data_IF_292106279844
#
_entry.id   IF_292106279844
#
_cell.length_a   1.000
_cell.length_b   1.000
_cell.length_c   1.000
_cell.angle_alpha   90.00
_cell.angle_beta   90.00
_cell.angle_gamma   90.00
#
_symmetry.space_group_name_H-M   'P 1'
#
loop_
_entity.id
_entity.type
_entity.pdbx_description
1 polymer ?
#
# COMPACT_ATOMS: atom_id res chain seq x y z
N UNK A 1 -47.26 -5.43 7.26
CA UNK A 1 -46.27 -5.14 7.78
C UNK A 1 -44.98 -4.98 6.55
N UNK A 2 -44.17 -4.15 6.32
CA UNK A 2 -43.10 -3.93 5.78
C UNK A 2 -42.43 -3.77 6.32
N UNK A 3 -41.57 -5.07 5.87
CA UNK A 3 -40.06 -4.93 6.83
C UNK A 3 -39.06 -3.78 6.58
N UNK A 4 -38.21 -2.97 7.82
CA UNK A 4 -37.77 -2.35 7.16
C UNK A 4 -36.37 -2.65 6.65
N UNK A 5 -36.16 -1.54 5.93
CA UNK A 5 -34.71 -1.33 4.55
C UNK A 5 -33.28 -2.13 5.80
N UNK A 6 -32.98 -3.19 5.07
CA UNK A 6 -31.00 -3.70 5.81
C UNK A 6 -30.64 -2.67 5.44
N UNK A 7 -30.13 -1.87 6.87
CA UNK A 7 -29.05 -1.29 6.62
C UNK A 7 -28.03 -1.63 6.41
N UNK A 8 -27.04 -1.44 5.22
CA UNK A 8 -25.80 -1.83 4.21
C UNK A 8 -25.13 -0.82 5.45
N UNK A 9 -24.22 -2.39 6.17
CA UNK A 9 -23.06 -2.14 7.06
C UNK A 9 -22.08 -1.79 6.42
N UNK A 10 -21.74 -0.11 6.63
CA UNK A 10 -20.27 0.16 5.83
C UNK A 10 -19.44 0.25 6.42
N UNK A 11 -18.64 -0.60 5.88
CA UNK A 11 -16.89 -1.15 6.23
C UNK A 11 -16.23 -0.54 7.04
N UNK A 12 -15.69 -0.49 7.93
CA UNK A 12 -14.85 0.48 8.30
C UNK A 12 -13.48 0.88 7.78
N UNK A 13 -12.48 2.44 8.07
CA UNK A 13 -11.66 2.24 7.35
C UNK A 13 -10.77 0.95 7.32
N UNK A 14 -10.44 0.80 8.51
CA UNK A 14 -9.59 -0.54 8.74
C UNK A 14 -9.56 -1.80 8.11
N UNK A 15 -11.04 -2.14 8.12
CA UNK A 15 -11.49 -3.32 7.51
C UNK A 15 -11.64 -2.69 5.65
N UNK A 16 -11.28 -1.97 5.30
CA UNK A 16 -11.05 -1.24 4.03
C UNK A 16 -9.38 -1.46 3.52
N UNK A 17 -8.99 -1.20 4.53
CA UNK A 17 -7.21 -1.09 4.14
C UNK A 17 -7.26 -2.83 4.45
N UNK A 18 -7.23 -3.35 5.74
CA UNK A 18 -7.28 -4.70 5.39
C UNK A 18 -7.50 -5.77 3.77
N UNK A 19 -8.98 -5.51 3.66
CA UNK A 19 -9.23 -5.87 2.76
C UNK A 19 -8.66 -5.71 0.94
N UNK A 20 -8.24 -4.26 0.93
CA UNK A 20 -7.53 -4.13 -0.36
C UNK A 20 -5.94 -4.88 -0.20
N UNK A 21 -4.93 -4.63 1.07
CA UNK A 21 -4.20 -5.09 1.38
C UNK A 21 -3.99 -6.43 1.11
N UNK A 22 -5.12 -7.64 1.79
CA UNK A 22 -5.34 -8.85 1.58
C UNK A 22 -5.24 -9.21 -0.32
N UNK A 23 -6.32 -8.61 -0.63
CA UNK A 23 -6.51 -8.48 -2.45
C UNK A 23 -5.00 -8.56 -3.21
N UNK A 24 -4.30 -7.53 -2.74
CA UNK A 24 -2.81 -7.24 -3.45
C UNK A 24 -1.65 -8.38 -3.05
N UNK A 25 -2.07 -9.34 -1.82
CA UNK A 25 -1.01 -9.88 -1.21
C UNK A 25 -1.45 -11.08 -2.01
N UNK A 26 -2.67 -11.41 -2.62
CA UNK A 26 -3.37 -12.62 -2.77
C UNK A 26 -2.71 -12.88 -4.46
N UNK A 27 -2.78 -11.38 -4.75
CA UNK A 27 -2.49 -11.86 -6.36
C UNK A 27 -0.65 -11.67 -6.95
N UNK A 28 0.09 -10.92 -5.64
CA UNK A 28 1.62 -11.29 -5.62
C UNK A 28 1.79 -12.92 -4.91
N UNK A 29 0.93 -13.59 -4.85
CA UNK A 29 1.41 -14.68 -4.52
C UNK A 29 1.07 -16.00 -5.78
N UNK A 30 0.14 -15.13 -6.62
CA UNK A 30 -0.23 -15.65 -7.99
C UNK A 30 0.76 -15.46 -9.08
N UNK A 31 1.52 -14.54 -8.80
CA UNK A 31 3.40 -14.54 -9.07
C UNK A 31 4.47 -15.12 -9.22
N UNK A 32 3.68 -15.98 -8.11
CA UNK A 32 5.41 -16.77 -7.86
C UNK A 32 6.18 -17.05 -6.87
N UNK A 33 6.74 -17.71 -6.14
CA UNK A 33 7.93 -17.28 -5.40
C UNK A 33 9.00 -16.62 -5.07
N UNK A 34 9.52 -16.83 -6.39
CA UNK A 34 10.75 -15.86 -6.79
C UNK A 34 10.02 -14.70 -7.11
N UNK A 35 9.41 -14.52 -7.84
CA UNK A 35 8.62 -13.30 -7.72
C UNK A 35 8.76 -11.65 -7.19
N UNK A 36 8.32 -12.52 -5.88
CA UNK A 36 7.79 -11.89 -4.73
C UNK A 36 9.10 -12.05 -3.29
N UNK A 37 10.08 -12.98 -3.70
CA UNK A 37 11.13 -13.29 -2.64
C UNK A 37 11.39 -12.50 -2.15
N UNK A 38 11.53 -10.51 -2.08
CA UNK A 38 12.37 -9.65 -0.81
C UNK A 38 11.39 -8.84 -1.04
N UNK A 39 9.63 -9.18 -1.47
CA UNK A 39 8.59 -7.89 -1.43
C UNK A 39 8.62 -7.77 0.42
N UNK A 40 8.36 -9.28 1.16
CA UNK A 40 8.03 -8.85 2.82
C UNK A 40 9.14 -8.21 3.05
N UNK A 41 10.45 -8.42 3.23
CA UNK A 41 11.23 -7.18 3.77
C UNK A 41 11.60 -5.88 3.43
N UNK A 42 10.97 -6.06 1.86
CA UNK A 42 10.87 -4.12 1.62
C UNK A 42 9.60 -3.73 2.31
N UNK A 43 8.47 -4.51 2.39
CA UNK A 43 7.07 -3.74 2.99
C UNK A 43 7.31 -3.83 4.48
N UNK A 44 8.31 -4.46 4.96
CA UNK A 44 8.68 -4.04 6.39
C UNK A 44 9.44 -2.87 6.90
N UNK A 45 10.65 -2.46 5.91
CA UNK A 45 11.16 -1.63 6.12
C UNK A 45 10.61 -0.30 5.79
N UNK A 46 9.58 0.22 5.10
CA UNK A 46 9.14 1.43 4.32
C UNK A 46 8.46 2.16 5.25
N UNK A 47 7.93 2.06 6.56
CA UNK A 47 7.23 2.94 7.52
C UNK A 47 8.42 3.37 8.30
N UNK A 48 9.38 2.73 8.33
CA UNK A 48 10.57 2.96 8.95
C UNK A 48 10.94 4.37 7.84
N UNK A 49 11.59 3.97 6.80
CA UNK A 49 12.19 4.71 5.55
C UNK A 49 11.02 6.31 5.78
N UNK A 50 9.48 5.90 5.58
CA UNK A 50 8.63 6.86 5.58
C UNK A 50 8.83 8.14 6.69
N UNK A 51 9.51 7.55 8.27
CA UNK A 51 9.16 8.07 9.41
C UNK A 51 10.60 9.02 9.06
N UNK A 52 11.35 8.49 8.91
CA UNK A 52 12.69 9.05 8.56
C UNK A 52 13.23 10.10 7.49
N UNK A 53 12.61 10.13 6.38
CA UNK A 53 12.61 11.21 5.07
C UNK A 53 11.34 11.31 4.38
N UNK A 54 10.12 10.88 5.26
CA UNK A 54 9.09 11.35 4.46
C UNK A 54 8.62 10.58 3.36
N UNK A 55 7.57 10.58 3.03
CA UNK A 55 6.51 9.81 2.49
C UNK A 55 7.24 9.64 0.46
N UNK A 56 7.41 11.43 0.24
CA UNK A 56 7.81 11.75 -1.44
C UNK A 56 9.43 10.89 -1.34
N UNK A 57 9.95 10.65 -0.33
CA UNK A 57 11.44 10.25 -0.85
C UNK A 57 11.72 8.85 -0.61
N UNK A 58 10.20 8.53 0.42
CA UNK A 58 10.44 6.88 0.11
C UNK A 58 10.39 6.54 -0.83
N UNK A 59 9.00 6.79 -1.66
CA UNK A 59 8.31 6.67 -2.71
C UNK A 59 9.40 6.67 -3.93
N UNK A 60 9.94 7.59 -3.81
CA UNK A 60 11.42 8.16 -5.09
C UNK A 60 12.57 6.58 -5.19
N UNK A 61 12.87 6.68 -3.34
CA UNK A 61 14.08 5.66 -3.40
C UNK A 61 13.53 4.27 -3.74
N UNK A 62 12.28 3.81 -3.42
CA UNK A 62 11.65 2.61 -3.86
C UNK A 62 11.54 2.57 -5.64
N UNK A 63 11.44 3.50 -6.33
CA UNK A 63 11.44 3.54 -7.76
C UNK A 63 12.69 3.65 -8.49
N UNK A 64 13.72 4.53 -7.72
CA UNK A 64 15.27 4.77 -8.12
C UNK A 64 15.65 3.57 -7.67
N UNK A 65 15.39 2.39 -6.63
CA UNK A 65 15.69 1.03 -6.58
C UNK A 65 15.34 0.02 -7.75
N UNK A 66 14.55 0.22 -8.06
CA UNK A 66 13.73 -0.93 -9.42
C UNK A 66 15.15 -0.69 -10.48
N UNK A 67 15.11 0.33 -10.67
CA UNK A 67 16.39 0.31 -11.83
C UNK A 67 15.95 -0.07 -13.72
N UNK A 68 14.87 0.43 -13.50
CA UNK A 68 13.76 0.59 -14.76
C UNK A 68 12.97 -0.97 -14.68
N UNK A 69 13.40 -1.74 -13.98
CA UNK A 69 12.93 -2.71 -14.12
C UNK A 69 11.36 -2.96 -13.68
N UNK A 70 10.32 -3.46 -14.28
CA UNK A 70 9.12 -3.70 -14.14
C UNK A 70 8.43 -4.51 -13.19
N UNK A 71 9.12 -6.22 -13.04
CA UNK A 71 8.92 -6.56 -11.91
C UNK A 71 9.76 -6.76 -11.28
N UNK A 72 10.29 -6.22 -10.25
CA UNK A 72 11.05 -5.74 -8.62
C UNK A 72 10.26 -5.71 -7.87
N UNK A 73 10.44 -6.15 -7.06
CA UNK A 73 9.60 -6.07 -5.78
C UNK A 73 9.81 -4.46 -4.99
N UNK A 74 10.60 -3.68 -5.38
CA UNK A 74 10.37 -2.53 -4.98
C UNK A 74 9.27 -2.10 -6.15
N UNK A 75 9.47 -2.01 -7.06
CA UNK A 75 8.24 -1.79 -7.87
C UNK A 75 7.04 -2.29 -7.62
N UNK A 76 6.58 -3.07 -7.43
CA UNK A 76 5.31 -3.97 -6.79
C UNK A 76 4.91 -3.06 -5.95
N UNK A 77 5.75 -2.65 -4.13
CA UNK A 77 5.52 -2.25 -3.40
C UNK A 77 4.98 -0.73 -3.92
N UNK A 78 6.09 0.34 -4.38
CA UNK A 78 5.25 1.35 -4.94
C UNK A 78 3.76 1.30 -5.79
N UNK A 79 3.41 0.12 -6.62
CA UNK A 79 2.73 0.46 -7.52
C UNK A 79 1.27 -0.49 -6.02
N UNK A 80 2.44 -0.96 -5.57
CA UNK A 80 0.56 -1.21 -4.45
C UNK A 80 0.44 -0.17 -3.47
N UNK A 81 1.32 0.38 -2.89
CA UNK A 81 1.12 2.38 -2.15
C UNK A 81 0.00 2.65 -2.96
N UNK A 82 0.61 3.16 -4.57
CA UNK A 82 -0.05 3.81 -5.15
C UNK A 82 -1.48 3.53 -5.52
N UNK A 83 -2.21 2.19 -5.75
CA UNK A 83 -3.45 1.53 -5.73
C UNK A 83 -3.99 1.97 -4.67
N UNK A 84 -3.68 1.70 -3.26
CA UNK A 84 -4.25 2.28 -2.27
C UNK A 84 -4.64 3.35 -1.83
N UNK A 85 -3.41 4.49 -2.36
CA UNK A 85 -3.39 5.86 -1.92
C UNK A 85 -4.30 6.38 -2.81
N UNK A 86 -4.19 6.50 -4.24
CA UNK A 86 -4.86 7.14 -5.29
C UNK A 86 -6.34 6.01 -5.68
N UNK A 87 -7.01 5.18 -5.36
CA UNK A 87 -7.75 4.62 -5.67
C UNK A 87 -9.36 5.57 -5.41
N UNK A 88 -9.88 5.53 -6.71
CA UNK A 88 -11.23 6.00 -6.29
C UNK A 88 -11.95 5.62 -4.35
N UNK A 89 -11.43 6.01 -3.70
CA UNK A 89 -12.27 5.49 -2.05
C UNK A 89 -12.28 6.68 -1.31
N UNK A 90 -13.41 7.23 -0.71
CA UNK A 90 -13.69 8.21 0.65
C UNK A 90 -12.41 8.50 1.59
N UNK A 91 -11.51 7.49 1.64
CA UNK A 91 -10.44 7.45 2.13
C UNK A 91 -8.81 7.98 1.90
N UNK A 92 -8.66 7.59 0.39
CA UNK A 92 -7.43 7.98 -0.46
C UNK A 92 -7.78 9.05 -0.36
N UNK A 93 -5.79 9.64 -0.02
CA UNK A 93 -5.33 11.17 0.43
C UNK A 93 -5.43 11.48 -0.96
N UNK A 94 -5.21 10.87 -2.27
CA UNK A 94 -5.17 11.65 -3.39
C UNK A 94 -5.99 10.52 -4.40
N UNK A 95 -7.45 10.79 -4.14
CA UNK A 95 -8.36 10.01 -4.58
C UNK A 95 -8.40 10.31 -6.07
N UNK A 96 -8.68 9.51 -6.99
CA UNK A 96 -8.69 9.68 -9.01
C UNK A 96 -7.33 10.41 -9.15
N UNK A 97 -6.18 10.48 -8.66
CA UNK A 97 -4.80 10.61 -9.25
C UNK A 97 -4.48 9.44 -9.84
N UNK A 98 -3.35 9.28 -10.79
CA UNK A 98 -2.75 8.26 -11.73
C UNK A 98 -1.17 7.88 -11.04
N UNK A 99 -0.85 8.65 -10.23
CA UNK A 99 0.83 8.59 -9.84
C UNK A 99 0.61 9.15 -8.45
N UNK A 100 1.59 8.64 -7.50
CA UNK A 100 1.31 9.38 -5.86
C UNK A 100 2.36 10.40 -5.87
N UNK A 101 3.68 10.14 -6.25
CA UNK A 101 4.71 11.12 -6.60
C UNK A 101 3.89 12.40 -7.40
N UNK A 102 3.11 12.56 -8.36
CA UNK A 102 3.07 13.15 -8.55
C UNK A 102 1.99 14.02 -8.09
N UNK A 103 0.71 13.72 -7.00
CA UNK A 103 -0.10 14.35 -6.64
C UNK A 103 0.52 14.76 -5.50
N UNK A 104 1.93 13.87 -4.49
CA UNK A 104 2.52 14.56 -3.63
C UNK A 104 2.99 16.10 -3.86
N UNK A 105 3.41 16.35 -5.22
CA UNK A 105 4.13 17.97 -5.89
C UNK A 105 2.99 18.26 -5.73
N UNK A 106 1.88 18.29 -6.58
CA UNK A 106 0.83 19.08 -6.54
C UNK A 106 0.05 18.85 -5.59
N UNK A 107 -0.01 18.48 -4.44
CA UNK A 107 -0.87 18.67 -3.31
C UNK A 107 -0.51 20.09 -2.14
N UNK A 108 -1.74 19.69 -1.04
CA UNK A 108 -1.21 20.88 -0.16
C UNK A 108 -0.29 20.14 0.98
N UNK A 109 0.22 21.04 1.85
CA UNK A 109 1.02 20.25 2.94
C UNK A 109 0.01 20.20 3.79
N UNK A 110 -0.96 20.05 4.12
CA UNK A 110 -2.23 18.96 4.91
C UNK A 110 -2.35 17.83 3.88
N UNK A 111 -3.05 18.29 2.64
CA UNK A 111 -2.61 16.38 2.26
C UNK A 111 -1.32 15.95 2.10
N UNK A 112 -0.09 16.35 2.24
CA UNK A 112 0.39 15.60 2.12
C UNK A 112 0.81 15.44 3.69
N UNK A 113 0.36 15.74 4.91
CA UNK A 113 0.18 14.96 6.23
C UNK A 113 -0.46 14.44 6.30
N UNK A 114 -2.02 14.21 6.32
CA UNK A 114 -2.77 13.32 5.82
C UNK A 114 -2.38 12.21 5.56
N UNK A 115 -1.67 12.31 3.68
CA UNK A 115 -1.09 11.22 3.36
C UNK A 115 -0.21 10.08 3.88
N UNK A 116 0.68 10.88 4.48
CA UNK A 116 2.02 10.20 5.24
C UNK A 116 1.14 9.38 6.28
N UNK A 117 -0.09 9.69 7.21
CA UNK A 117 -0.56 9.35 8.46
C UNK A 117 -1.49 8.18 7.86
N UNK A 118 -2.02 8.19 6.67
CA UNK A 118 -2.73 7.26 6.00
C UNK A 118 -2.05 5.72 5.37
N UNK A 119 -0.59 6.64 5.02
CA UNK A 119 0.40 5.12 4.45
C UNK A 119 1.17 4.69 5.53
N UNK A 120 1.26 5.28 6.64
CA UNK A 120 1.71 4.72 7.37
C UNK A 120 0.65 3.44 8.23
N UNK A 121 -0.97 3.62 8.17
CA UNK A 121 -1.91 3.05 8.63
C UNK A 121 -2.59 1.95 7.96
N UNK A 122 -2.04 2.25 6.76
CA UNK A 122 -2.02 0.95 5.17
C UNK A 122 -1.50 0.16 5.76
N UNK A 123 0.46 0.54 5.93
CA UNK A 123 1.10 -0.03 5.76
C UNK A 123 1.32 -1.59 6.93
N UNK A 124 0.68 -1.18 7.99
CA UNK A 124 0.27 -2.01 9.14
C UNK A 124 -0.27 -3.12 8.47
N UNK A 125 -1.52 -3.19 8.03
CA UNK A 125 -2.35 -4.41 7.03
C UNK A 125 -1.35 -4.91 6.32
N UNK A 126 -0.68 -4.29 5.34
CA UNK A 126 -0.20 -4.64 4.40
C UNK A 126 1.66 -5.30 4.64
N UNK A 127 2.41 -5.10 5.53
CA UNK A 127 3.10 -5.65 6.42
C UNK A 127 2.89 -7.05 6.74
N UNK A 128 1.77 -6.98 8.13
CA UNK A 128 0.79 -8.13 8.24
C UNK A 128 0.43 -9.40 7.40
N UNK A 129 -0.23 -8.76 6.43
CA UNK A 129 -0.37 -10.27 5.33
C UNK A 129 0.70 -10.29 4.60
N UNK A 130 2.03 -9.59 4.37
CA UNK A 130 3.12 -9.75 3.52
C UNK A 130 3.89 -10.72 3.98
N UNK A 131 3.74 -10.63 5.40
CA UNK A 131 4.73 -11.41 6.34
C UNK A 131 4.15 -13.29 6.54
N UNK A 132 2.38 -12.86 6.72
CA UNK A 132 1.64 -14.01 6.95
C UNK A 132 1.91 -14.93 5.74
N UNK A 133 1.77 -14.64 4.43
CA UNK A 133 1.10 -15.41 3.54
C UNK A 133 2.38 -15.39 2.31
N UNK A 134 3.52 -14.57 2.48
CA UNK A 134 4.38 -14.09 1.22
C UNK A 134 5.76 -15.04 1.94
N UNK A 135 6.26 -14.71 3.30
CA UNK A 135 7.22 -15.10 4.19
C UNK A 135 7.52 -16.66 4.25
N UNK A 136 8.23 -17.26 3.37
CA UNK A 136 8.57 -18.35 3.01
C UNK A 136 9.25 -19.37 4.92
N UNK A 137 8.84 -20.37 5.52
CA UNK A 137 9.14 -20.47 6.73
C UNK A 137 10.11 -21.25 6.81
N UNK A 138 11.13 -21.69 5.27
CA UNK A 138 12.46 -22.47 5.31
C UNK A 138 13.71 -20.70 4.55
N UNK A 139 13.50 -20.14 5.38
CA UNK A 139 14.24 -18.77 5.28
C UNK A 139 15.25 -18.18 6.02
N UNK A 140 15.26 -19.19 6.99
CA UNK A 140 16.26 -19.06 8.39
C UNK A 140 17.25 -19.95 8.03
#
# INVERSE_FOLDING_TARGET
MSQPPKQQDKRTIDQQRAAHAMKLINARKEMGPDAYKKYPSYVDGLPASIVMSGLGQACATLLAATRGKQNDPHRMLYDDLNAWMCQANTYSPYANKRDLLTAITEGTQRDYVRAQAEALAYLVWLKKFSQAFLKNPDAE
#
